data_IF_511620589383
#
_entry.id   IF_511620589383
#
_cell.length_a   1.000
_cell.length_b   1.000
_cell.length_c   1.000
_cell.angle_alpha   90.00
_cell.angle_beta   90.00
_cell.angle_gamma   90.00
#
_symmetry.space_group_name_H-M   'P 1'
#
loop_
_entity.id
_entity.type
_entity.pdbx_description
1 polymer ?
#
# COMPACT_ATOMS: atom_id res chain seq x y z
N UNK A 1 20.96 -5.98 29.21
CA UNK A 1 19.69 -5.70 29.61
C UNK A 1 19.28 -7.66 29.88
N UNK A 2 18.83 -7.92 30.57
CA UNK A 2 18.18 -9.33 31.16
C UNK A 2 17.20 -10.08 30.38
N UNK A 3 17.37 -10.83 29.79
CA UNK A 3 17.36 -12.16 28.94
C UNK A 3 16.09 -12.81 29.57
N UNK A 4 14.86 -12.21 30.42
CA UNK A 4 13.65 -12.46 30.88
C UNK A 4 12.57 -13.32 30.39
N UNK A 5 12.38 -12.82 28.97
CA UNK A 5 11.68 -12.37 27.97
C UNK A 5 11.13 -14.09 27.52
N UNK A 6 12.05 -14.59 27.64
CA UNK A 6 12.34 -16.17 26.83
C UNK A 6 11.29 -17.57 27.76
N UNK A 7 10.66 -18.15 26.67
CA UNK A 7 10.16 -19.77 27.50
C UNK A 7 11.49 -20.51 28.16
N UNK A 8 11.09 -21.13 28.71
CA UNK A 8 12.18 -22.38 29.11
C UNK A 8 12.39 -23.07 28.04
N UNK A 9 11.39 -23.46 27.09
CA UNK A 9 11.67 -24.82 26.25
C UNK A 9 13.08 -23.60 24.93
N UNK A 10 12.98 -23.00 24.65
CA UNK A 10 13.65 -21.48 23.95
C UNK A 10 15.26 -21.64 24.68
N UNK A 11 15.07 -21.02 25.71
CA UNK A 11 16.35 -20.97 27.18
C UNK A 11 17.19 -22.50 26.72
N UNK A 12 16.41 -23.35 26.99
CA UNK A 12 16.97 -24.92 26.53
C UNK A 12 17.98 -24.87 25.22
N UNK A 13 17.18 -24.84 24.14
CA UNK A 13 17.63 -24.58 22.76
C UNK A 13 18.97 -23.69 22.64
N UNK A 14 18.65 -22.31 22.89
CA UNK A 14 19.46 -21.71 23.22
C UNK A 14 21.23 -22.18 23.58
N UNK A 15 20.98 -22.77 25.01
CA UNK A 15 21.60 -23.38 25.43
C UNK A 15 22.56 -24.41 24.87
N UNK A 16 21.66 -25.12 24.33
CA UNK A 16 22.35 -26.40 23.91
C UNK A 16 23.00 -26.02 22.41
N UNK A 17 22.37 -25.15 21.49
CA UNK A 17 23.36 -24.32 20.70
C UNK A 17 24.68 -23.58 21.01
N UNK A 18 24.74 -23.07 22.27
CA UNK A 18 25.60 -22.79 22.79
C UNK A 18 26.48 -23.72 23.01
N UNK A 19 26.24 -24.85 23.79
CA UNK A 19 26.87 -25.98 24.19
C UNK A 19 26.99 -26.97 23.13
N UNK A 20 26.80 -26.85 21.99
CA UNK A 20 27.28 -27.13 20.43
C UNK A 20 28.10 -26.86 20.49
N UNK A 21 28.41 -25.05 19.80
CA UNK A 21 29.52 -24.28 19.72
C UNK A 21 30.69 -24.30 20.24
N UNK A 22 30.29 -24.46 21.44
CA UNK A 22 31.62 -24.85 22.47
C UNK A 22 31.93 -25.94 22.50
N UNK A 23 31.86 -27.08 22.10
CA UNK A 23 32.28 -28.38 22.33
C UNK A 23 32.22 -28.84 21.04
N UNK A 24 33.61 -29.28 20.47
CA UNK A 24 33.98 -30.34 19.53
C UNK A 24 33.43 -31.53 19.96
N UNK A 25 32.70 -31.78 20.57
CA UNK A 25 32.17 -33.24 21.22
C UNK A 25 30.83 -34.01 21.51
N UNK A 26 30.21 -32.73 21.45
CA UNK A 26 28.42 -33.14 22.34
C UNK A 26 27.48 -33.04 21.10
N UNK A 27 27.82 -34.30 20.16
CA UNK A 27 26.64 -34.58 18.94
C UNK A 27 25.44 -34.88 19.40
N UNK A 28 25.44 -35.94 20.55
CA UNK A 28 24.48 -37.03 21.22
C UNK A 28 23.60 -35.94 21.98
N UNK A 29 23.27 -35.44 22.48
CA UNK A 29 22.56 -34.47 23.52
C UNK A 29 21.14 -33.73 22.51
N UNK A 30 21.83 -33.11 21.78
CA UNK A 30 21.05 -32.53 20.36
C UNK A 30 20.15 -33.66 19.47
N UNK A 31 20.91 -34.41 19.46
CA UNK A 31 20.29 -35.61 18.74
C UNK A 31 18.91 -36.02 19.59
N UNK A 32 19.09 -35.76 20.52
CA UNK A 32 17.75 -36.38 21.45
C UNK A 32 16.23 -35.36 21.15
N UNK A 33 16.82 -33.96 20.98
CA UNK A 33 15.70 -33.34 20.51
C UNK A 33 15.29 -32.84 19.35
N UNK A 34 16.38 -33.35 18.30
CA UNK A 34 16.12 -32.91 16.71
C UNK A 34 15.44 -34.20 16.25
N UNK A 35 15.80 -35.46 16.64
CA UNK A 35 15.17 -36.89 16.27
C UNK A 35 13.96 -36.87 16.23
N UNK A 36 13.13 -35.82 17.53
CA UNK A 36 11.93 -36.10 17.90
C UNK A 36 10.92 -35.21 16.45
N UNK A 37 11.56 -34.40 15.62
CA UNK A 37 11.22 -33.49 14.97
C UNK A 37 12.08 -33.31 13.18
N UNK A 38 12.71 -33.29 13.21
CA UNK A 38 13.27 -33.63 11.99
C UNK A 38 14.32 -34.75 11.45
N UNK A 39 14.34 -35.68 10.17
CA UNK A 39 14.85 -36.80 9.82
C UNK A 39 16.53 -37.02 9.95
N UNK A 40 17.38 -37.87 10.76
CA UNK A 40 18.59 -37.87 11.17
C UNK A 40 19.75 -37.29 10.14
N UNK A 41 19.48 -37.65 9.16
CA UNK A 41 20.43 -37.81 7.66
C UNK A 41 20.38 -36.31 7.33
N UNK A 42 19.67 -35.42 7.56
CA UNK A 42 19.75 -33.75 7.33
C UNK A 42 20.55 -33.04 8.42
N UNK A 43 20.52 -33.58 9.37
CA UNK A 43 20.94 -32.90 10.35
C UNK A 43 22.60 -33.48 10.63
N UNK A 44 23.24 -34.22 9.70
CA UNK A 44 24.66 -34.40 9.71
C UNK A 44 24.88 -33.65 9.16
N UNK A 45 24.50 -32.81 8.19
CA UNK A 45 25.15 -31.96 7.36
C UNK A 45 25.28 -30.60 7.82
N UNK A 46 24.15 -29.92 8.58
CA UNK A 46 24.41 -28.61 9.53
C UNK A 46 25.61 -29.12 10.45
N UNK A 47 25.95 -30.07 11.31
CA UNK A 47 26.69 -30.08 12.22
C UNK A 47 27.91 -30.52 11.57
N UNK A 48 28.31 -30.82 10.63
CA UNK A 48 29.70 -30.27 9.53
C UNK A 48 30.00 -29.37 9.09
N UNK A 49 29.19 -27.83 8.61
CA UNK A 49 29.44 -27.30 8.76
C UNK A 49 30.12 -26.01 9.34
N UNK A 50 29.15 -26.37 10.46
CA UNK A 50 29.56 -25.30 11.54
C UNK A 50 30.43 -25.40 12.69
N UNK A 51 30.97 -27.07 12.23
CA UNK A 51 32.37 -27.55 12.94
C UNK A 51 33.22 -26.48 12.30
N UNK A 52 33.68 -26.24 11.10
CA UNK A 52 34.50 -25.41 10.38
C UNK A 52 34.31 -23.69 11.03
N UNK A 53 33.57 -23.33 11.74
CA UNK A 53 33.13 -22.18 11.84
C UNK A 53 34.28 -21.16 12.62
N UNK A 54 34.48 -20.22 11.80
CA UNK A 54 35.86 -19.53 12.90
C UNK A 54 35.48 -18.56 14.48
N UNK A 55 36.01 -18.48 15.10
CA UNK A 55 35.91 -17.71 16.22
C UNK A 55 35.87 -16.45 16.40
N UNK A 56 35.76 -15.51 15.26
CA UNK A 56 35.92 -14.83 15.20
C UNK A 56 35.17 -14.14 13.64
N UNK A 57 33.98 -15.31 13.31
CA UNK A 57 33.32 -14.99 12.39
C UNK A 57 32.23 -14.06 11.77
N UNK A 58 32.23 -13.48 10.57
CA UNK A 58 31.19 -12.52 10.50
C UNK A 58 29.74 -12.95 9.93
N UNK A 59 29.10 -12.49 10.12
CA UNK A 59 27.38 -13.27 9.39
C UNK A 59 28.00 -13.95 8.54
N UNK A 60 28.65 -13.33 7.05
CA UNK A 60 29.47 -13.57 6.12
C UNK A 60 29.31 -15.81 6.30
N UNK A 61 30.15 -15.52 7.39
CA UNK A 61 30.99 -17.14 7.61
C UNK A 61 29.80 -18.30 7.81
N UNK A 62 28.71 -17.46 8.05
CA UNK A 62 27.50 -18.37 8.44
C UNK A 62 26.63 -18.74 7.11
N UNK A 63 26.70 -18.55 5.76
CA UNK A 63 25.66 -18.04 4.62
C UNK A 63 25.99 -19.48 4.32
N UNK A 64 26.56 -20.71 4.57
CA UNK A 64 26.76 -21.56 3.66
C UNK A 64 26.22 -22.83 4.59
N UNK A 65 25.48 -22.43 5.91
CA UNK A 65 24.60 -23.61 6.60
C UNK A 65 23.15 -23.03 6.46
N UNK A 66 22.67 -23.42 5.06
CA UNK A 66 21.05 -23.58 4.80
C UNK A 66 20.89 -24.92 4.93
N UNK A 67 20.31 -24.97 5.77
CA UNK A 67 19.76 -26.47 5.92
C UNK A 67 18.54 -26.94 4.88
N UNK A 68 19.15 -27.52 3.99
CA UNK A 68 17.96 -28.13 2.76
C UNK A 68 17.45 -28.80 3.34
N UNK A 69 15.69 -28.48 3.87
CA UNK A 69 15.19 -29.15 3.99
C UNK A 69 13.98 -29.38 3.46
N UNK A 70 13.53 -30.51 2.25
CA UNK A 70 12.55 -30.41 1.78
C UNK A 70 11.34 -30.10 2.42
N UNK A 71 10.54 -29.06 1.62
CA UNK A 71 9.99 -28.11 1.98
C UNK A 71 8.53 -28.60 2.44
N UNK A 72 8.25 -30.21 2.45
CA UNK A 72 7.13 -30.84 2.23
C UNK A 72 6.64 -31.26 3.48
N UNK A 73 7.14 -30.32 4.99
CA UNK A 73 6.18 -31.07 5.93
C UNK A 73 6.32 -29.35 6.94
N UNK A 74 5.26 -28.67 7.53
CA UNK A 74 5.34 -27.79 7.79
C UNK A 74 5.96 -27.48 9.64
N UNK A 75 6.36 -29.01 9.95
CA UNK A 75 6.67 -29.18 11.63
C UNK A 75 8.31 -29.13 10.96
N UNK A 76 8.92 -29.32 9.80
CA UNK A 76 9.99 -29.30 9.55
C UNK A 76 10.34 -28.12 9.52
N UNK A 77 9.49 -27.04 8.77
CA UNK A 77 9.61 -25.27 8.70
C UNK A 77 9.65 -24.82 10.04
N UNK A 78 8.96 -24.89 10.81
CA UNK A 78 8.74 -24.22 11.99
C UNK A 78 10.40 -24.71 12.55
N UNK A 79 10.50 -25.86 12.72
CA UNK A 79 11.96 -26.37 13.41
C UNK A 79 13.16 -25.89 12.94
N UNK A 80 12.85 -25.10 11.59
CA UNK A 80 14.13 -24.78 10.49
C UNK A 80 14.63 -23.56 11.40
N UNK A 81 13.10 -22.63 11.06
CA UNK A 81 12.96 -21.25 11.62
C UNK A 81 13.27 -21.22 13.37
N UNK A 82 13.06 -21.88 14.34
CA UNK A 82 13.37 -22.12 15.61
C UNK A 82 15.03 -22.34 15.56
N UNK A 83 15.60 -23.27 14.73
CA UNK A 83 17.25 -23.09 14.81
C UNK A 83 17.69 -22.01 14.02
N UNK A 84 17.04 -21.35 13.10
CA UNK A 84 17.75 -20.25 12.67
C UNK A 84 17.52 -19.04 14.28
N UNK A 85 16.14 -19.04 14.56
CA UNK A 85 16.25 -18.25 16.04
C UNK A 85 17.30 -18.16 16.83
N UNK A 86 17.72 -19.53 17.02
CA UNK A 86 18.75 -20.02 18.33
C UNK A 86 19.79 -19.32 17.49
N UNK A 87 20.35 -19.56 15.98
CA UNK A 87 21.81 -18.82 15.74
C UNK A 87 22.04 -17.20 15.85
N UNK A 88 20.61 -16.55 15.23
CA UNK A 88 20.65 -15.56 15.31
C UNK A 88 20.77 -14.69 17.11
N UNK A 89 20.08 -15.21 17.82
CA UNK A 89 20.19 -14.90 19.38
C UNK A 89 21.07 -15.02 20.14
N UNK A 90 22.36 -16.14 19.27
CA UNK A 90 24.23 -16.20 19.69
C UNK A 90 24.55 -15.19 19.10
N UNK A 91 24.72 -14.64 18.04
CA UNK A 91 25.20 -14.14 17.17
C UNK A 91 25.07 -13.09 17.56
N UNK A 92 24.17 -12.14 17.81
CA UNK A 92 23.48 -10.91 18.94
C UNK A 92 24.00 -11.15 19.92
N UNK A 93 23.68 -11.85 20.86
CA UNK A 93 24.83 -11.83 22.06
C UNK A 93 26.57 -11.96 22.28
N UNK A 94 26.86 -12.03 20.99
CA UNK A 94 28.44 -12.08 21.03
C UNK A 94 28.89 -11.14 20.15
N UNK A 95 28.35 -10.34 19.35
CA UNK A 95 28.18 -9.07 17.74
C UNK A 95 29.00 -8.00 19.04
N UNK A 96 30.05 -7.82 18.63
CA UNK A 96 30.76 -6.50 19.13
C UNK A 96 30.60 -5.17 18.03
N UNK A 97 30.54 -5.41 17.02
CA UNK A 97 30.10 -4.45 16.12
C UNK A 97 28.70 -3.40 16.12
N UNK A 98 28.08 -2.30 16.35
CA UNK A 98 27.21 -1.70 16.31
C UNK A 98 26.24 -2.48 14.94
N UNK A 99 26.85 -2.20 13.84
CA UNK A 99 26.12 -2.40 12.77
C UNK A 99 25.48 -4.08 12.68
N UNK A 100 26.75 -5.19 13.02
CA UNK A 100 26.23 -6.04 13.07
C UNK A 100 25.12 -6.53 14.01
N UNK A 101 25.11 -5.65 14.70
CA UNK A 101 24.29 -6.10 16.14
C UNK A 101 22.79 -5.39 15.48
N UNK A 102 22.51 -4.55 14.99
CA UNK A 102 21.24 -4.18 14.34
C UNK A 102 20.75 -4.86 13.40
N UNK A 103 21.61 -5.16 12.58
CA UNK A 103 20.83 -6.32 11.27
C UNK A 103 21.25 -7.69 11.62
N UNK A 104 21.19 -8.33 13.10
CA UNK A 104 21.27 -9.46 13.70
C UNK A 104 20.10 -9.29 14.38
N UNK A 105 19.06 -8.02 15.05
CA UNK A 105 18.00 -7.81 15.48
C UNK A 105 16.91 -7.62 15.05
N UNK A 106 17.13 -6.99 13.61
CA UNK A 106 16.25 -7.16 12.52
C UNK A 106 15.84 -8.58 11.95
N UNK A 107 17.20 -9.13 11.98
CA UNK A 107 16.87 -11.07 11.33
C UNK A 107 16.11 -11.89 12.54
N UNK A 108 16.52 -11.55 13.81
CA UNK A 108 15.93 -12.01 15.19
C UNK A 108 14.55 -11.43 15.12
N UNK A 109 13.79 -10.20 15.06
CA UNK A 109 12.83 -9.71 15.26
C UNK A 109 11.47 -10.36 14.20
N UNK A 110 12.18 -10.22 12.87
CA UNK A 110 11.46 -11.05 11.82
C UNK A 110 11.55 -12.76 11.86
N UNK A 111 12.20 -13.31 12.60
CA UNK A 111 12.10 -14.94 12.79
C UNK A 111 11.06 -14.88 13.59
N UNK A 112 11.38 -14.23 15.25
CA UNK A 112 10.05 -14.18 16.25
C UNK A 112 8.53 -14.06 15.66
N UNK A 113 8.28 -12.85 14.49
CA UNK A 113 7.16 -12.83 13.90
C UNK A 113 6.74 -14.15 13.35
N UNK A 114 7.60 -14.33 12.34
CA UNK A 114 6.85 -15.54 12.05
C UNK A 114 6.66 -16.80 12.68
N UNK A 115 7.20 -17.20 14.05
CA UNK A 115 6.71 -18.07 14.80
C UNK A 115 5.61 -17.71 15.78
N UNK A 116 4.84 -16.30 15.22
CA UNK A 116 4.14 -15.61 16.19
C UNK A 116 3.94 -15.09 17.86
N UNK A 117 5.85 -15.08 17.93
CA UNK A 117 6.19 -14.63 19.44
C UNK A 117 6.20 -13.05 19.29
N UNK A 118 5.33 -12.21 19.08
CA UNK A 118 4.88 -10.90 18.86
C UNK A 118 5.50 -9.60 20.39
N UNK A 119 5.26 -10.36 21.68
CA UNK A 119 5.98 -9.60 22.30
C UNK A 119 7.03 -9.56 22.45
N UNK A 120 7.64 -10.96 22.32
CA UNK A 120 9.17 -10.90 22.32
C UNK A 120 9.77 -10.23 21.18
N UNK A 121 9.40 -10.16 19.97
CA UNK A 121 9.88 -9.52 18.59
C UNK A 121 9.81 -8.11 19.35
N UNK A 122 8.70 -7.59 19.66
CA UNK A 122 8.86 -5.78 20.22
C UNK A 122 9.76 -5.63 21.31
N UNK A 123 10.23 -6.52 22.27
CA UNK A 123 11.15 -6.37 23.11
C UNK A 123 12.52 -5.99 22.47
N UNK A 124 12.58 -6.80 21.06
CA UNK A 124 13.57 -6.60 20.71
C UNK A 124 13.87 -5.45 20.26
N UNK A 125 12.47 -5.09 19.22
CA UNK A 125 12.50 -3.90 18.28
C UNK A 125 12.90 -2.54 19.24
N UNK A 126 12.24 -2.81 20.38
CA UNK A 126 12.66 -1.31 21.37
C UNK A 126 14.18 -1.13 21.80
N UNK A 127 15.06 -2.30 21.44
CA UNK A 127 16.74 -2.26 21.53
C UNK A 127 17.55 -1.65 20.54
N UNK A 128 16.49 -1.73 19.27
CA UNK A 128 17.13 -0.80 18.13
C UNK A 128 17.10 0.74 18.22
N UNK A 129 18.19 1.29 17.95
CA UNK A 129 18.86 2.75 17.84
C UNK A 129 19.09 3.35 16.90
N UNK A 130 18.79 2.43 15.83
CA UNK A 130 18.50 3.31 14.48
C UNK A 130 17.34 3.31 13.69
N UNK A 131 16.37 4.51 13.49
CA UNK A 131 15.17 4.93 13.52
C UNK A 131 14.58 4.09 12.19
N UNK A 132 15.57 3.92 11.40
CA UNK A 132 14.70 3.02 10.09
C UNK A 132 14.70 2.05 10.44
N UNK A 133 15.82 1.03 11.14
CA UNK A 133 15.78 -0.21 11.04
C UNK A 133 14.66 -0.35 12.65
N UNK A 134 14.19 0.46 13.33
CA UNK A 134 13.02 0.71 14.39
C UNK A 134 11.91 0.71 13.71
N UNK A 135 11.61 1.51 12.89
CA UNK A 135 10.33 1.53 11.75
C UNK A 135 9.99 0.28 11.11
N UNK A 136 11.65 -0.38 10.29
CA UNK A 136 11.13 -1.66 9.78
C UNK A 136 10.75 -2.78 10.70
N UNK A 137 11.03 -2.75 11.94
CA UNK A 137 11.06 -3.61 12.81
C UNK A 137 9.31 -3.48 13.53
N UNK A 138 9.00 -2.21 13.59
CA UNK A 138 8.03 -1.95 14.23
C UNK A 138 7.27 -2.24 13.35
N UNK A 139 7.10 -2.19 11.90
CA UNK A 139 6.08 -2.57 11.04
C UNK A 139 5.90 -3.57 10.56
N UNK A 140 7.00 -4.91 10.56
CA UNK A 140 7.09 -6.23 10.72
C UNK A 140 5.90 -6.89 11.53
N UNK A 141 5.96 -6.37 12.73
CA UNK A 141 5.88 -6.56 14.02
C UNK A 141 3.68 -6.59 14.24
N UNK A 142 3.58 -4.98 13.79
CA UNK A 142 2.05 -4.14 13.56
C UNK A 142 1.64 -5.10 11.90
N UNK A 143 2.26 -5.29 11.41
CA UNK A 143 1.82 -6.40 10.21
C UNK A 143 1.03 -7.80 10.72
N UNK A 144 2.02 -8.36 11.62
CA UNK A 144 1.74 -9.78 11.88
C UNK A 144 0.86 -9.45 12.94
N UNK A 145 0.36 -8.41 13.88
CA UNK A 145 -0.33 -8.01 14.95
C UNK A 145 -1.94 -7.83 13.93
N UNK A 146 -1.88 -7.19 13.22
CA UNK A 146 -2.91 -6.76 12.12
C UNK A 146 -4.12 -7.86 12.03
N UNK A 147 -3.80 -9.21 11.76
CA UNK A 147 -4.98 -10.22 11.48
C UNK A 147 -5.31 -11.06 12.84
N UNK A 148 -4.67 -10.72 14.21
CA UNK A 148 -5.09 -11.62 15.17
C UNK A 148 -5.42 -10.43 16.07
N UNK A 149 -4.76 -9.27 16.29
CA UNK A 149 -4.94 -8.16 17.65
C UNK A 149 -5.08 -6.57 16.99
N UNK A 150 -6.27 -6.50 16.18
CA UNK A 150 -5.75 -5.21 16.04
C UNK A 150 -5.37 -3.85 16.27
N UNK A 151 -5.95 -3.56 17.63
CA UNK A 151 -5.84 -3.02 18.76
C UNK A 151 -4.21 -2.88 18.80
N UNK A 152 -3.59 -3.85 19.21
CA UNK A 152 -2.26 -3.90 19.53
C UNK A 152 -1.56 -3.00 17.99
N UNK A 153 -1.89 -4.20 16.88
CA UNK A 153 -1.09 -3.34 15.90
C UNK A 153 -1.14 -1.93 15.76
N UNK A 154 -2.49 -1.33 16.28
CA UNK A 154 -2.98 0.39 16.10
C UNK A 154 -1.43 0.73 17.24
N UNK A 155 -1.79 -0.20 18.47
CA UNK A 155 -0.84 1.15 19.48
C UNK A 155 0.34 0.94 19.30
N UNK A 156 0.99 -0.04 18.43
CA UNK A 156 2.26 -0.84 18.52
C UNK A 156 3.25 0.75 16.73
N UNK A 157 2.28 0.72 15.55
CA UNK A 157 2.54 1.05 14.40
C UNK A 157 2.19 2.77 14.63
N UNK A 158 1.38 3.32 15.69
CA UNK A 158 1.02 4.90 15.54
C UNK A 158 2.51 5.53 15.77
N UNK A 159 3.39 5.55 16.66
CA UNK A 159 4.52 5.97 16.24
C UNK A 159 5.50 6.06 15.17
N UNK A 160 5.04 5.13 14.31
CA UNK A 160 5.37 5.38 13.05
C UNK A 160 5.29 6.31 12.15
N UNK A 161 6.59 7.04 11.50
CA UNK A 161 6.23 8.10 10.53
C UNK A 161 4.84 8.19 9.77
N UNK A 162 3.97 9.22 9.19
CA UNK A 162 3.27 9.16 8.41
C UNK A 162 2.73 8.48 7.59
N UNK A 163 3.83 8.59 6.33
CA UNK A 163 3.70 7.75 5.64
C UNK A 163 4.17 5.95 5.67
N UNK A 164 4.67 5.47 6.65
CA UNK A 164 5.12 4.35 6.98
C UNK A 164 3.13 3.90 7.67
N UNK A 165 2.99 4.53 8.34
CA UNK A 165 1.76 4.32 9.54
C UNK A 165 0.38 4.16 8.52
N UNK A 166 0.31 5.01 6.94
CA UNK A 166 -0.67 4.80 5.95
C UNK A 166 0.04 3.62 5.47
N UNK A 167 1.00 3.24 5.14
CA UNK A 167 1.43 2.11 4.06
C UNK A 167 0.79 0.74 4.94
N UNK A 168 0.86 0.69 6.81
CA UNK A 168 0.76 -0.52 7.36
C UNK A 168 -0.66 -0.46 7.02
N UNK A 169 -1.45 0.52 6.85
CA UNK A 169 -3.25 0.80 7.12
C UNK A 169 -3.69 0.39 5.88
N UNK A 170 -3.15 0.74 4.83
CA UNK A 170 -3.26 0.49 3.43
C UNK A 170 -2.93 -1.16 3.24
N UNK A 171 -4.58 -1.47 2.61
CA UNK A 171 -4.47 -3.49 2.79
C UNK A 171 -5.20 -3.92 4.15
N UNK A 172 -5.54 -3.25 4.94
CA UNK A 172 -5.70 -4.43 6.32
C UNK A 172 -7.13 -4.02 6.65
N UNK A 173 -7.53 -4.20 7.27
CA UNK A 173 -9.05 -4.57 7.88
C UNK A 173 -9.58 -2.80 8.05
N UNK A 174 -10.93 -2.58 8.01
CA UNK A 174 -11.65 -1.73 7.93
C UNK A 174 -10.81 -0.49 9.52
N UNK A 175 -10.98 -1.46 10.45
CA UNK A 175 -10.81 -0.93 11.97
C UNK A 175 -9.28 -0.21 12.05
N UNK A 176 -8.51 -1.07 11.29
CA UNK A 176 -7.29 -0.54 11.38
C UNK A 176 -7.28 0.84 10.65
N UNK A 177 -7.33 1.07 9.46
CA UNK A 177 -7.77 2.02 8.09
C UNK A 177 -8.30 3.40 9.17
N UNK A 178 -9.64 2.85 10.28
CA UNK A 178 -10.15 4.26 10.43
C UNK A 178 -9.60 4.66 11.49
N UNK A 179 -8.99 4.32 12.63
CA UNK A 179 -8.00 4.72 13.58
C UNK A 179 -6.64 5.09 12.93
N UNK A 180 -6.12 5.01 12.27
CA UNK A 180 -4.86 5.37 11.50
C UNK A 180 -5.23 7.06 10.84
N UNK A 181 -6.54 6.47 10.07
CA UNK A 181 -7.16 7.82 9.60
C UNK A 181 -7.35 9.06 10.61
N UNK A 182 -7.61 8.72 11.76
CA UNK A 182 -8.45 9.25 13.04
C UNK A 182 -6.97 10.12 13.39
N UNK A 183 -5.91 9.33 13.74
CA UNK A 183 -4.12 9.65 14.19
C UNK A 183 -3.84 10.58 13.15
N UNK A 184 -3.96 10.22 11.88
CA UNK A 184 -3.17 11.34 10.70
C UNK A 184 -4.20 12.90 10.74
N UNK A 185 -5.34 12.94 11.09
CA UNK A 185 -6.31 14.03 11.21
C UNK A 185 -5.48 14.86 12.55
N UNK A 186 -5.46 14.51 13.47
CA UNK A 186 -4.75 14.95 14.48
C UNK A 186 -3.50 15.41 14.59
N UNK A 187 -2.66 14.95 13.64
CA UNK A 187 -1.58 15.42 13.78
C UNK A 187 -1.56 16.49 12.94
N UNK A 188 -1.45 18.39 13.08
CA UNK A 188 -1.24 19.26 12.25
C UNK A 188 0.17 19.03 11.59
N UNK A 189 1.04 18.04 11.46
CA UNK A 189 2.29 18.60 10.59
C UNK A 189 2.06 17.10 9.30
N UNK A 190 0.96 17.56 8.53
CA UNK A 190 0.74 16.80 7.80
C UNK A 190 2.48 16.46 6.95
N UNK A 191 3.27 15.83 6.73
CA UNK A 191 3.69 15.53 5.85
C UNK A 191 2.87 14.98 4.43
N UNK A 192 2.84 15.70 3.30
CA UNK A 192 1.84 15.14 2.71
C UNK A 192 2.50 14.15 1.41
N UNK A 193 2.10 12.77 1.68
CA UNK A 193 2.59 11.86 0.81
C UNK A 193 1.57 11.53 -0.45
N UNK A 194 2.38 10.77 -1.37
CA UNK A 194 1.16 10.46 -2.48
C UNK A 194 0.32 8.97 -2.13
N UNK A 195 0.25 8.73 -0.78
CA UNK A 195 -0.38 7.43 -0.29
C UNK A 195 -1.37 7.93 0.23
N UNK A 196 -1.90 9.34 0.28
CA UNK A 196 -3.22 9.71 0.58
C UNK A 196 -4.48 9.81 -1.33
N UNK A 197 -3.69 9.90 -1.95
CA UNK A 197 -4.65 9.95 -3.28
C UNK A 197 -5.29 8.27 -3.37
N UNK A 198 -3.90 7.00 -3.00
CA UNK A 198 -4.52 5.81 -2.21
C UNK A 198 -5.32 5.53 -2.10
N UNK A 199 -5.18 5.87 -0.40
CA UNK A 199 -6.41 6.26 0.46
C UNK A 199 -7.28 6.92 -0.16
N UNK A 200 -7.89 8.16 -0.91
CA UNK A 200 -8.81 8.73 -1.96
C UNK A 200 -9.80 7.58 -2.83
N UNK A 201 -8.61 6.63 -3.62
CA UNK A 201 -9.28 5.54 -4.34
C UNK A 201 -9.74 4.71 -3.44
N UNK A 202 -9.50 4.25 -2.35
CA UNK A 202 -10.34 3.31 -1.73
C UNK A 202 -11.51 3.89 -1.64
N UNK A 203 -11.38 4.96 -0.63
CA UNK A 203 -12.72 5.55 -0.32
C UNK A 203 -13.76 5.68 -1.84
N UNK A 204 -13.29 6.00 -2.58
CA UNK A 204 -13.69 6.41 -4.05
C UNK A 204 -14.45 4.78 -4.61
N UNK A 205 -13.34 3.74 -4.11
CA UNK A 205 -14.17 2.77 -4.69
C UNK A 205 -15.03 2.20 -3.70
N UNK A 206 -15.50 2.58 -1.98
CA UNK A 206 -16.58 2.35 -1.13
C UNK A 206 -17.31 3.03 -1.42
N UNK A 207 -17.46 4.12 -2.57
CA UNK A 207 -18.67 5.00 -2.93
C UNK A 207 -18.51 6.34 -1.60
N UNK A 208 -17.92 6.47 -0.86
CA UNK A 208 -17.83 7.79 -0.15
C UNK A 208 -16.85 8.62 -0.32
N UNK A 209 -17.65 9.20 -1.43
CA UNK A 209 -17.03 10.50 -2.37
C UNK A 209 -16.28 11.42 -1.68
N UNK A 210 -17.35 11.41 -0.12
CA UNK A 210 -16.95 12.40 0.79
C UNK A 210 -15.61 12.65 1.15
N UNK A 211 -14.93 11.05 1.62
CA UNK A 211 -14.11 11.22 2.15
C UNK A 211 -13.16 11.36 0.86
N UNK A 212 -13.27 10.64 -0.08
CA UNK A 212 -12.52 10.47 -1.28
C UNK A 212 -12.12 11.86 -1.67
N UNK A 213 -13.02 12.48 -1.18
CA UNK A 213 -12.19 14.35 -2.35
C UNK A 213 -11.69 14.71 -0.98
N UNK A 214 -11.86 14.64 -0.15
CA UNK A 214 -11.35 15.03 1.46
C UNK A 214 -9.72 15.00 1.63
N UNK A 215 -9.23 13.21 1.69
CA UNK A 215 -8.16 13.01 0.94
C UNK A 215 -7.39 13.80 -0.23
N UNK A 216 -8.03 13.55 -0.91
CA UNK A 216 -7.44 13.89 -2.59
C UNK A 216 -7.37 15.61 -2.86
N UNK A 217 -7.79 16.28 -1.99
CA UNK A 217 -7.43 17.94 -2.07
C UNK A 217 -6.86 17.93 -0.92
N UNK A 218 -6.36 17.40 0.08
CA UNK A 218 -5.57 17.66 1.32
C UNK A 218 -4.08 17.49 0.05
N UNK A 219 -4.34 16.66 -0.59
CA UNK A 219 -2.98 16.38 -1.23
C UNK A 219 -2.88 17.39 -2.59
N UNK A 220 -3.62 17.46 -3.20
CA UNK A 220 -3.56 18.54 -4.53
C UNK A 220 -3.26 20.00 -4.44
N UNK A 221 -3.65 20.08 -3.06
CA UNK A 221 -3.39 21.67 -2.90
C UNK A 221 -2.03 22.37 -2.08
N UNK A 222 -1.11 21.06 -1.94
CA UNK A 222 0.30 21.61 -1.80
C UNK A 222 1.54 20.85 -2.81
N UNK A 223 1.12 19.84 -3.37
CA UNK A 223 1.75 19.14 -4.53
C UNK A 223 1.21 18.99 -5.82
N UNK A 224 1.01 19.84 -6.70
CA UNK A 224 0.95 19.88 -8.16
C UNK A 224 1.31 18.69 -8.47
N UNK A 225 1.11 17.35 -8.26
CA UNK A 225 2.36 16.46 -8.41
C UNK A 225 1.28 15.21 -9.08
N UNK A 226 1.23 15.21 -10.60
CA UNK A 226 0.75 14.33 -11.60
C UNK A 226 1.02 12.81 -10.92
N UNK A 227 0.15 12.41 -10.26
CA UNK A 227 -0.13 10.82 -10.29
C UNK A 227 -0.76 10.12 -10.54
N UNK A 228 -0.60 8.63 -10.95
CA UNK A 228 -1.35 7.59 -11.42
C UNK A 228 -2.64 7.50 -10.56
N UNK A 229 -2.50 7.87 -9.13
CA UNK A 229 -3.73 7.42 -8.63
C UNK A 229 -4.76 7.85 -8.21
N UNK A 230 -4.05 9.91 -8.78
CA UNK A 230 -5.29 10.55 -9.05
C UNK A 230 -5.93 10.41 -10.23
N UNK A 231 -5.52 9.93 -11.45
CA UNK A 231 -5.86 9.28 -12.66
C UNK A 231 -7.55 8.37 -12.15
N UNK A 232 -6.94 7.61 -11.42
CA UNK A 232 -7.69 6.23 -11.05
C UNK A 232 -8.56 6.81 -10.52
N UNK A 233 -8.76 7.69 -9.49
CA UNK A 233 -9.41 8.24 -8.35
C UNK A 233 -10.59 9.12 -9.78
N UNK A 234 -10.07 10.22 -10.29
CA UNK A 234 -11.06 10.78 -11.43
C UNK A 234 -11.68 9.27 -12.44
N UNK A 235 -11.05 8.66 -12.82
CA UNK A 235 -11.76 7.27 -13.67
C UNK A 235 -13.03 6.76 -12.76
N UNK A 236 -12.65 6.53 -11.48
CA UNK A 236 -13.84 5.67 -10.51
C UNK A 236 -14.92 7.08 -10.82
N UNK A 237 -14.71 8.43 -10.49
CA UNK A 237 -15.75 9.74 -10.34
C UNK A 237 -16.58 9.46 -11.91
N UNK A 238 -15.68 9.00 -13.04
CA UNK A 238 -16.66 9.41 -14.33
C UNK A 238 -17.54 8.52 -14.21
N UNK A 239 -16.91 7.34 -13.50
CA UNK A 239 -17.80 5.88 -13.79
C UNK A 239 -19.19 5.56 -12.87
N UNK A 240 -19.06 6.34 -11.92
CA UNK A 240 -20.03 6.54 -11.29
C UNK A 240 -20.58 7.98 -11.41
N UNK A 241 -20.56 9.02 -12.40
CA UNK A 241 -21.30 10.17 -12.73
C UNK A 241 -21.31 11.15 -11.81
N UNK A 242 -20.61 11.10 -10.55
CA UNK A 242 -19.49 12.20 -10.34
C UNK A 242 -18.56 13.26 -10.97
N UNK A 243 -19.30 13.94 -11.77
CA UNK A 243 -19.23 14.70 -13.06
C UNK A 243 -18.05 16.23 -12.75
N UNK A 244 -19.14 16.63 -11.47
CA UNK A 244 -18.38 17.76 -11.01
C UNK A 244 -17.19 17.83 -10.36
N UNK A 245 -17.26 16.86 -9.23
CA UNK A 245 -16.24 15.91 -8.62
C UNK A 245 -15.10 15.47 -9.29
N UNK A 246 -14.91 14.61 -10.47
CA UNK A 246 -13.90 14.94 -11.47
C UNK A 246 -13.13 15.85 -12.60
N UNK A 247 -14.00 16.10 -12.54
CA UNK A 247 -13.84 18.01 -13.22
C UNK A 247 -12.98 18.76 -12.01
N UNK A 248 -13.52 19.07 -11.17
CA UNK A 248 -12.54 19.50 -9.74
C UNK A 248 -11.07 19.68 -9.69
N UNK A 249 -10.95 18.10 -9.87
CA UNK A 249 -9.24 17.27 -9.67
C UNK A 249 -8.73 17.31 -11.35
N UNK A 250 -8.98 17.23 -12.20
CA UNK A 250 -8.54 16.83 -13.24
C UNK A 250 -7.53 18.19 -13.84
N UNK A 251 -6.86 19.33 -13.35
CA UNK A 251 -5.75 20.25 -12.96
C UNK A 251 -4.45 19.67 -12.83
N UNK A 252 -4.50 18.75 -11.82
CA UNK A 252 -3.77 17.88 -11.09
C UNK A 252 -3.55 16.30 -11.50
N UNK A 253 -4.41 15.90 -12.33
CA UNK A 253 -3.92 14.40 -13.24
C UNK A 253 -3.08 14.79 -14.42
N UNK A 254 -2.17 13.10 -14.61
CA UNK A 254 -1.21 13.40 -15.78
C UNK A 254 -1.69 12.96 -17.27
N UNK A 255 -2.57 12.50 -17.31
CA UNK A 255 -3.57 12.01 -18.29
C UNK A 255 -5.19 13.38 -18.80
N UNK A 256 -4.73 14.42 -18.04
CA UNK A 256 -5.36 15.66 -18.54
C UNK A 256 -6.09 15.83 -19.95
N UNK A 257 -5.66 15.41 -21.10
CA UNK A 257 -6.27 15.61 -22.03
C UNK A 257 -7.31 14.63 -22.39
N UNK A 258 -6.61 13.44 -21.81
CA UNK A 258 -7.98 11.98 -22.20
C UNK A 258 -8.79 12.43 -21.19
N UNK A 259 -8.88 12.84 -20.04
CA UNK A 259 -9.78 12.78 -18.90
C UNK A 259 -10.87 13.76 -18.99
N UNK A 260 -10.57 14.90 -19.20
CA UNK A 260 -10.95 15.81 -19.99
C UNK A 260 -12.35 16.08 -21.23
N UNK A 261 -12.30 14.93 -22.20
CA UNK A 261 -12.35 14.39 -23.01
C UNK A 261 -13.52 13.28 -22.60
N UNK A 262 -13.46 12.62 -21.60
CA UNK A 262 -14.51 12.10 -20.99
C UNK A 262 -14.69 12.59 -19.88
N UNK A 263 -15.10 13.37 -19.11
CA UNK A 263 -15.75 13.94 -18.54
C UNK A 263 -16.27 14.83 -19.77
N UNK A 264 -15.91 15.67 -20.14
CA UNK A 264 -16.97 16.74 -21.30
C UNK A 264 -18.20 15.03 -21.89
N UNK A 265 -17.24 13.87 -22.50
CA UNK A 265 -18.91 13.39 -22.95
C UNK A 265 -19.63 12.50 -21.88
N UNK A 266 -19.58 12.70 -20.45
CA UNK A 266 -19.76 12.23 -19.42
C UNK A 266 -21.08 13.42 -19.30
N UNK A 267 -20.67 14.45 -19.47
CA UNK A 267 -21.56 16.04 -19.50
C UNK A 267 -22.64 15.80 -20.10
N UNK A 268 -22.38 15.43 -21.48
CA UNK A 268 -23.28 15.32 -22.87
C UNK A 268 -24.00 13.86 -22.23
N UNK A 269 -23.48 12.79 -22.02
CA UNK A 269 -24.21 11.98 -21.31
C UNK A 269 -25.66 12.25 -20.15
N UNK A 270 -25.06 13.20 -19.82
CA UNK A 270 -25.71 13.75 -18.74
C UNK A 270 -27.11 14.63 -18.83
N UNK A 271 -27.01 15.40 -20.40
CA UNK A 271 -27.20 16.66 -20.65
C UNK A 271 -27.27 18.19 -20.30
N UNK A 272 -26.15 17.89 -19.29
CA UNK A 272 -25.58 19.00 -18.94
C UNK A 272 -24.30 19.77 -20.11
N UNK A 273 -25.28 20.13 -21.32
CA UNK A 273 -24.98 20.66 -22.70
C UNK A 273 -24.38 21.73 -22.86
N UNK A 274 -24.29 22.71 -21.34
CA UNK A 274 -23.73 24.41 -21.03
C UNK A 274 -22.53 23.86 -20.55
N UNK A 275 -22.42 22.57 -19.41
CA UNK A 275 -20.56 22.82 -19.04
C UNK A 275 -20.03 22.16 -19.92
N UNK A 276 -20.58 21.19 -21.04
CA UNK A 276 -19.72 20.56 -21.98
C UNK A 276 -19.26 21.47 -22.74
N UNK A 277 -20.34 22.68 -23.15
CA UNK A 277 -19.66 23.75 -24.19
C UNK A 277 -18.60 24.44 -23.55
N UNK A 278 -18.89 24.78 -22.35
CA UNK A 278 -17.55 25.81 -21.70
C UNK A 278 -16.18 24.81 -21.32
N UNK A 279 -16.41 23.63 -21.49
CA UNK A 279 -14.97 22.69 -21.45
C UNK A 279 -14.56 22.27 -22.94
N UNK A 280 -15.94 22.26 -24.11
CA UNK A 280 -15.25 22.61 -25.19
C UNK A 280 -14.55 23.90 -25.54
N UNK A 281 -15.30 24.57 -25.34
CA UNK A 281 -14.12 26.18 -25.86
C UNK A 281 -13.16 26.62 -24.89
N UNK A 282 -12.65 25.72 -23.71
CA UNK A 282 -11.73 25.97 -22.60
C UNK A 282 -11.17 25.15 -23.81
N UNK A 283 -10.96 24.22 -24.59
CA UNK A 283 -10.48 23.37 -25.31
C UNK A 283 -9.40 23.97 -26.41
N UNK A 284 -8.17 23.88 -26.52
CA UNK A 284 -6.95 24.69 -27.23
C UNK A 284 -6.74 24.29 -28.75
N UNK A 285 -6.60 22.92 -28.26
CA UNK A 285 -5.57 21.77 -29.58
C UNK A 285 -6.93 21.25 -29.96
N UNK A 286 -7.48 20.70 -29.67
CA UNK A 286 -8.79 19.72 -29.92
C UNK A 286 -10.36 20.69 -30.21
N UNK A 287 -10.32 21.80 -30.11
CA UNK A 287 -11.75 22.41 -30.09
C UNK A 287 -12.49 21.90 -31.34
N UNK A 288 -12.30 21.48 -32.30
CA UNK A 288 -13.10 21.03 -33.16
C UNK A 288 -13.59 19.74 -32.86
N UNK A 289 -12.89 18.85 -32.50
CA UNK A 289 -13.77 17.60 -31.88
C UNK A 289 -14.47 17.69 -30.94
N UNK A 290 -14.12 18.22 -29.89
CA UNK A 290 -15.26 18.42 -28.93
C UNK A 290 -16.30 19.32 -29.47
N UNK A 291 -16.23 20.29 -30.13
CA UNK A 291 -17.44 20.93 -30.94
C UNK A 291 -18.47 20.03 -31.38
N UNK A 292 -17.55 19.43 -32.60
CA UNK A 292 -18.40 18.44 -33.29
C UNK A 292 -19.14 17.55 -32.38
N UNK A 293 -18.68 17.04 -31.21
CA UNK A 293 -19.06 15.51 -30.82
C UNK A 293 -20.48 16.62 -29.58
N UNK A 294 -20.28 17.44 -29.69
CA UNK A 294 -21.30 18.12 -28.85
C UNK A 294 -22.70 18.15 -29.56
N UNK A 295 -22.35 18.63 -31.12
CA UNK A 295 -23.23 18.97 -31.88
C UNK A 295 -24.05 17.73 -32.10
N UNK A 296 -23.33 16.54 -32.35
CA UNK A 296 -24.15 15.63 -32.83
C UNK A 296 -25.01 15.07 -31.81
N UNK A 297 -24.42 14.91 -30.34
CA UNK A 297 -24.97 14.53 -29.42
C UNK A 297 -26.38 15.49 -29.08
N UNK A 298 -26.78 17.03 -29.36
CA UNK A 298 -27.14 17.86 -29.24
C UNK A 298 -28.37 17.16 -30.44
N UNK A 299 -28.00 17.33 -31.39
CA UNK A 299 -28.95 16.95 -32.75
C UNK A 299 -29.50 15.57 -32.47
N UNK A 300 -28.69 14.39 -32.10
CA UNK A 300 -29.43 12.95 -31.56
C UNK A 300 -30.54 13.60 -30.34
N UNK A 301 -29.97 14.31 -29.39
CA UNK A 301 -31.26 14.83 -28.09
C UNK A 301 -32.32 15.58 -29.09
N UNK A 302 -32.07 16.16 -29.78
CA UNK A 302 -33.68 17.15 -30.56
C UNK A 302 -34.11 16.48 -31.22
N UNK A 303 -33.92 14.97 -31.63
CA UNK A 303 -34.90 14.42 -32.59
C UNK A 303 -35.37 13.21 -31.80
N UNK A 304 -35.10 13.07 -30.55
CA UNK A 304 -35.76 12.21 -29.61
C UNK A 304 -37.33 13.21 -28.64
N UNK A 305 -38.37 12.31 -29.51
CA UNK A 305 -39.62 12.55 -29.15
C UNK A 305 -39.84 12.63 -27.89
N UNK A 306 -39.29 11.28 -26.29
CA UNK A 306 -39.40 12.10 -25.42
C UNK A 306 -39.31 12.94 -24.83
N UNK A 307 -37.58 12.95 -25.34
CA UNK A 307 -36.81 14.57 -24.65
C UNK A 307 -37.77 15.32 -24.84
N UNK A 308 -38.06 15.94 -25.91
CA UNK A 308 -38.57 17.42 -26.60
C UNK A 308 -40.12 17.41 -25.43
N UNK A 309 -40.88 15.97 -25.17
CA UNK A 309 -41.95 16.17 -24.62
C UNK A 309 -41.68 17.08 -22.93
N UNK A 310 -40.35 16.66 -22.36
CA UNK A 310 -40.02 17.01 -21.35
C UNK A 310 -39.52 18.55 -21.48
N UNK A 311 -39.00 18.52 -22.03
CA UNK A 311 -37.96 19.66 -22.54
C UNK A 311 -38.69 20.42 -24.15
N UNK A 312 -39.98 20.96 -23.89
CA UNK A 312 -40.22 21.72 -24.74
C UNK A 312 -39.10 23.00 -24.85
N UNK A 313 -38.68 23.48 -26.16
CA UNK A 313 -37.96 24.62 -26.50
C UNK A 313 -36.71 24.45 -25.96
N UNK A 314 -36.02 23.17 -25.81
CA UNK A 314 -34.67 22.90 -25.54
C UNK A 314 -33.56 23.35 -26.44
N UNK A 315 -33.81 22.52 -27.50
CA UNK A 315 -33.10 23.03 -29.09
C UNK A 315 -33.05 24.67 -29.67
N UNK A 316 -34.17 25.28 -29.32
CA UNK A 316 -34.34 26.66 -29.73
C UNK A 316 -33.72 27.69 -28.68
N UNK A 317 -33.72 27.05 -27.41
CA UNK A 317 -32.51 27.82 -26.50
C UNK A 317 -31.36 27.75 -26.43
N UNK A 318 -30.90 26.58 -26.32
CA UNK A 318 -29.67 26.08 -27.00
C UNK A 318 -29.22 26.37 -28.48
N UNK A 319 -29.77 26.63 -29.45
CA UNK A 319 -29.34 27.17 -30.59
C UNK A 319 -29.41 28.86 -30.44
N UNK A 320 -29.93 29.04 -29.83
CA UNK A 320 -30.11 30.63 -29.59
C UNK A 320 -29.02 31.10 -28.92
N UNK A 321 -28.60 30.41 -27.59
CA UNK A 321 -27.71 31.05 -26.92
C UNK A 321 -26.08 30.34 -27.28
N UNK A 322 -25.83 29.52 -28.05
CA UNK A 322 -24.89 28.94 -28.11
C UNK A 322 -24.40 28.72 -29.89
N UNK A 323 -25.84 28.38 -30.91
CA UNK A 323 -25.67 28.37 -32.27
C UNK A 323 -24.32 29.24 -33.16
N UNK A 324 -24.48 30.60 -32.13
CA UNK A 324 -23.69 31.82 -32.80
C UNK A 324 -22.32 31.76 -32.27
N UNK A 325 -22.25 30.50 -31.51
CA UNK A 325 -20.50 30.15 -31.22
C UNK A 325 -20.36 29.32 -31.50
N UNK A 326 -21.18 28.42 -32.03
CA UNK A 326 -20.79 27.07 -32.96
C UNK A 326 -20.78 27.15 -34.29
N UNK A 327 -21.11 28.27 -34.71
CA UNK A 327 -21.02 28.77 -36.53
C UNK A 327 -19.92 29.54 -36.81
N UNK A 328 -18.90 29.82 -35.84
CA UNK A 328 -17.25 30.12 -35.79
C UNK A 328 -17.23 29.77 -36.94
N UNK A 329 -16.44 30.49 -38.01
CA UNK A 329 -15.79 30.34 -39.52
C UNK A 329 -15.15 28.88 -40.01
N UNK A 330 -15.12 27.76 -39.30
CA UNK A 330 -14.60 26.87 -39.32
C UNK A 330 -15.75 25.14 -39.26
N UNK A 331 -17.22 25.66 -39.40
CA UNK A 331 -17.74 24.59 -39.40
C UNK A 331 -19.38 25.21 -39.81
N UNK A 332 -19.37 24.74 -41.24
CA UNK A 332 -20.44 24.86 -41.74
C UNK A 332 -21.93 23.98 -41.58
N UNK A 333 -22.59 24.24 -40.80
CA UNK A 333 -23.77 23.12 -39.99
C UNK A 333 -25.18 23.48 -40.91
N UNK A 334 -25.49 22.13 -41.37
CA UNK A 334 -26.76 22.36 -42.46
C UNK A 334 -28.34 22.38 -41.47
N UNK A 335 -28.83 23.37 -41.60
CA UNK A 335 -29.72 23.83 -40.93
C UNK A 335 -31.21 22.48 -41.10
N UNK A 336 -30.97 22.20 -41.70
CA UNK A 336 -32.58 21.38 -42.49
C UNK A 336 -33.82 20.34 -41.66
N UNK A 337 -33.12 20.57 -40.27
CA UNK A 337 -33.86 19.56 -39.53
C UNK A 337 -34.77 20.94 -37.57
N UNK A 338 -34.90 21.85 -38.64
CA UNK A 338 -36.27 22.57 -38.04
C UNK A 338 -37.63 22.74 -38.72
N UNK A 339 -38.14 22.06 -38.64
CA UNK A 339 -39.58 21.91 -39.19
C UNK A 339 -40.58 20.83 -38.06
#
# INVERSE_FOLDING_TARGET
>A
MSFNCFDQTFKKTVKTFEQYLLSSKNGYEISQFLHKKISPIKYHAVCQSLKKFPKNGTLDDLVPIVIKIDDHDLSCLEANIEFQLAKTVYIYKNAYHRDTVNETLIKLILLLCHLGRLEEALTYANAINYVDDYNRAILAIATKWSTSNPNQAITVAKNLPNELLLKFALGKNKVILQEVEQILREDSYINLTPLYFELAVLHAKEKNYTKALFFAKMTTSWLPSFSTPLDDLVKILIADKKLHEASSLLYNCKEVENLKYQIFKGFIDTCEFGIALEIAKSEKIDRKKYINTLWEAIKDKANDYHFNQIHPNFFHHFYFFFGKELSGNDIKYDLTIIH
#
